data_IF_526103062518
#
_entry.id   IF_526103062518
#
_cell.length_a   1.000
_cell.length_b   1.000
_cell.length_c   1.000
_cell.angle_alpha   90.00
_cell.angle_beta   90.00
_cell.angle_gamma   90.00
#
_symmetry.space_group_name_H-M   'P 1'
#
loop_
_entity.id
_entity.type
_entity.pdbx_description
1 polymer ?
#
# COMPACT_ATOMS: atom_id res chain seq x y z
N UNK A 1 21.43 18.60 -18.94
CA UNK A 1 22.39 19.26 -20.39
C UNK A 1 23.26 20.21 -19.99
N UNK A 2 23.90 20.26 -19.27
CA UNK A 2 24.78 21.32 -18.44
C UNK A 2 26.31 20.79 -17.79
N UNK A 3 26.64 19.91 -19.06
CA UNK A 3 27.76 19.30 -18.37
C UNK A 3 28.43 18.45 -17.23
N UNK A 4 27.47 17.73 -16.89
CA UNK A 4 27.32 16.79 -16.22
C UNK A 4 27.15 15.43 -16.70
N UNK A 5 27.82 14.51 -16.66
CA UNK A 5 28.33 13.39 -17.02
C UNK A 5 27.58 12.53 -16.53
N UNK A 6 26.80 11.44 -17.33
CA UNK A 6 25.81 10.41 -16.50
C UNK A 6 26.22 9.33 -16.51
N UNK A 7 26.42 8.34 -15.59
CA UNK A 7 26.06 7.11 -15.61
C UNK A 7 25.66 5.78 -14.96
N UNK A 8 25.47 5.10 -15.65
CA UNK A 8 24.16 4.04 -14.93
C UNK A 8 24.74 3.58 -13.41
N UNK A 9 23.83 3.48 -12.71
CA UNK A 9 24.20 2.76 -10.75
C UNK A 9 23.26 1.83 -10.34
N UNK A 10 23.80 0.71 -9.81
CA UNK A 10 22.82 0.10 -9.07
C UNK A 10 22.65 0.91 -7.68
N UNK A 11 21.67 1.19 -7.60
CA UNK A 11 20.81 1.87 -6.53
C UNK A 11 20.43 0.91 -4.83
N UNK A 12 21.33 0.99 -3.67
CA UNK A 12 20.46 0.27 -2.69
C UNK A 12 19.43 0.14 -2.34
N UNK A 13 18.98 -0.90 -1.42
CA UNK A 13 17.76 -0.84 -1.42
C UNK A 13 16.83 0.39 -0.77
N UNK A 14 17.49 1.27 0.15
CA UNK A 14 17.32 2.00 1.06
C UNK A 14 16.58 3.29 0.09
N UNK A 15 17.37 3.36 -0.79
CA UNK A 15 17.24 4.47 -1.94
C UNK A 15 16.28 4.38 -3.23
N UNK A 16 16.46 3.12 -3.43
CA UNK A 16 15.16 2.87 -3.90
C UNK A 16 13.87 3.20 -3.45
N UNK A 17 13.72 2.43 -1.97
CA UNK A 17 12.52 2.33 -1.13
C UNK A 17 12.41 3.81 -0.98
N UNK A 18 13.39 5.07 -0.57
CA UNK A 18 12.95 6.11 -0.57
C UNK A 18 12.21 6.83 -1.84
N UNK A 19 13.14 6.78 -2.84
CA UNK A 19 12.37 7.60 -3.81
C UNK A 19 10.75 6.63 -4.14
N UNK A 20 10.55 5.54 -4.21
CA UNK A 20 9.18 4.95 -4.25
C UNK A 20 8.12 5.78 -3.16
N UNK A 21 8.35 5.58 -2.09
CA UNK A 21 7.88 5.84 -0.98
C UNK A 21 7.66 7.92 -1.61
N UNK A 22 8.29 8.20 -1.76
CA UNK A 22 8.34 9.82 -2.20
C UNK A 22 7.27 10.37 -3.65
N UNK A 23 7.68 9.41 -4.41
CA UNK A 23 6.38 9.42 -4.93
C UNK A 23 4.98 9.05 -4.96
N UNK A 24 4.45 7.50 -4.00
CA UNK A 24 3.59 7.49 -3.32
C UNK A 24 3.01 8.57 -2.44
N UNK A 25 3.66 9.08 -1.57
CA UNK A 25 2.93 10.17 -0.60
C UNK A 25 2.66 11.13 -1.31
N UNK A 26 2.95 11.64 -2.45
CA UNK A 26 2.69 12.89 -3.17
C UNK A 26 1.25 12.25 -4.61
N UNK A 27 1.30 11.19 -4.20
CA UNK A 27 0.41 10.56 -5.38
C UNK A 27 0.55 9.98 -6.20
N UNK A 28 1.89 10.50 -7.12
CA UNK A 28 2.35 10.13 -8.21
C UNK A 28 2.53 8.55 -8.38
N UNK A 29 1.80 8.68 -9.72
CA UNK A 29 2.02 7.10 -10.80
C UNK A 29 3.04 6.35 -11.24
N UNK A 30 3.97 7.66 -11.53
CA UNK A 30 5.49 7.99 -12.28
C UNK A 30 5.96 9.10 -11.95
N UNK A 31 7.27 8.87 -11.31
CA UNK A 31 8.12 10.24 -11.22
C UNK A 31 9.24 10.31 -11.01
N UNK A 32 10.44 11.08 -11.63
CA UNK A 32 11.42 11.26 -11.25
C UNK A 32 11.96 11.88 -10.06
N UNK A 33 12.71 11.18 -9.29
CA UNK A 33 13.11 11.37 -7.67
C UNK A 33 14.71 11.73 -7.57
N UNK A 34 14.57 12.90 -7.40
CA UNK A 34 16.37 13.38 -7.50
C UNK A 34 17.26 12.98 -6.21
N UNK A 35 17.63 12.50 -5.91
CA UNK A 35 18.19 11.69 -4.73
C UNK A 35 20.00 12.53 -4.12
N UNK A 36 20.34 12.77 -3.06
CA UNK A 36 21.41 13.38 -2.68
C UNK A 36 21.53 11.67 -1.80
N UNK A 37 23.33 11.37 -2.05
CA UNK A 37 24.08 10.21 -0.91
C UNK A 37 24.72 10.86 0.21
N UNK A 38 24.00 10.86 1.17
CA UNK A 38 24.82 11.72 2.92
C UNK A 38 24.99 10.37 3.97
N UNK A 39 25.86 10.97 3.93
CA UNK A 39 26.30 10.01 5.92
C UNK A 39 25.36 9.40 6.17
N UNK A 40 24.22 9.82 6.01
CA UNK A 40 22.78 9.53 7.40
C UNK A 40 21.92 8.90 6.65
N UNK A 41 22.37 8.74 5.19
CA UNK A 41 21.46 8.09 3.92
C UNK A 41 21.02 8.39 3.14
N UNK A 42 19.74 8.08 2.26
CA UNK A 42 18.97 8.74 1.04
C UNK A 42 18.13 10.25 1.73
N UNK A 43 18.75 11.09 0.98
CA UNK A 43 17.64 12.91 0.79
C UNK A 43 16.96 12.85 -0.49
N UNK A 44 15.74 13.23 -0.48
CA UNK A 44 15.03 13.62 -1.43
C UNK A 44 15.64 15.21 -1.55
N UNK A 45 15.76 15.39 -3.35
CA UNK A 45 16.07 16.85 -3.19
C UNK A 45 14.77 17.36 -4.47
N UNK A 46 14.10 16.57 -5.16
CA UNK A 46 13.14 17.17 -5.99
C UNK A 46 12.56 15.73 -6.46
N UNK A 47 10.77 16.30 -6.76
CA UNK A 47 10.27 14.93 -6.83
C UNK A 47 9.56 15.46 -8.34
N UNK A 48 9.34 15.00 -9.84
CA UNK A 48 9.26 15.17 -10.64
C UNK A 48 7.83 14.47 -11.10
N UNK A 49 6.73 15.09 -11.55
CA UNK A 49 5.72 14.48 -12.10
C UNK A 49 5.96 13.94 -13.41
N UNK A 50 6.49 14.59 -14.21
CA UNK A 50 7.09 14.60 -15.71
C UNK A 50 8.42 14.90 -16.13
N UNK A 51 9.36 13.33 -16.00
CA UNK A 51 10.77 13.74 -15.57
C UNK A 51 10.97 13.24 -17.54
N UNK A 52 12.36 13.81 -17.68
CA UNK A 52 12.78 13.40 -19.16
C UNK A 52 13.11 12.29 -19.08
N UNK A 53 12.65 11.26 -19.58
CA UNK A 53 13.12 10.00 -20.29
C UNK A 53 14.05 9.64 -21.02
N UNK A 54 14.52 9.75 -22.48
CA UNK A 54 15.58 9.72 -23.21
C UNK A 54 17.02 9.90 -22.65
N UNK A 55 17.40 10.74 -21.74
CA UNK A 55 18.40 10.75 -21.11
C UNK A 55 18.89 9.35 -20.76
N UNK A 56 17.87 8.87 -19.51
CA UNK A 56 17.94 7.99 -18.94
C UNK A 56 18.02 6.47 -19.22
N UNK A 57 17.18 6.58 -20.08
CA UNK A 57 16.56 5.58 -21.00
C UNK A 57 18.13 5.27 -22.54
N UNK A 58 18.71 5.87 -22.75
CA UNK A 58 20.24 5.91 -23.64
C UNK A 58 21.22 5.19 -22.49
N UNK A 59 21.37 5.55 -21.35
CA UNK A 59 22.38 5.35 -20.31
C UNK A 59 22.04 3.85 -19.65
N UNK A 60 20.92 3.58 -19.42
CA UNK A 60 20.76 2.37 -18.76
C UNK A 60 19.56 1.05 -20.14
N UNK A 61 19.44 0.97 -20.98
CA UNK A 61 19.13 0.78 -21.49
C UNK A 61 17.49 -0.10 -21.44
N UNK A 62 17.01 1.05 -20.34
CA UNK A 62 15.69 0.25 -20.16
C UNK A 62 14.79 1.22 -21.19
N UNK A 63 13.55 0.24 -21.55
CA UNK A 63 12.17 1.18 -22.19
C UNK A 63 11.23 1.39 -20.45
N UNK A 64 11.36 2.86 -20.28
CA UNK A 64 10.53 3.43 -19.18
C UNK A 64 9.62 3.87 -19.73
N UNK A 65 9.78 4.16 -21.10
CA UNK A 65 8.45 4.67 -21.46
C UNK A 65 7.37 3.49 -21.81
N UNK A 66 7.65 2.52 -22.44
CA UNK A 66 6.87 0.96 -22.17
C UNK A 66 6.59 0.70 -21.10
N UNK A 67 7.50 0.85 -20.28
CA UNK A 67 7.04 0.60 -18.47
C UNK A 67 6.05 1.12 -17.62
N UNK A 68 6.02 2.54 -18.34
CA UNK A 68 4.71 3.22 -17.86
C UNK A 68 3.32 3.08 -18.66
N UNK A 69 3.80 2.83 -20.01
CA UNK A 69 2.35 2.24 -20.40
C UNK A 69 1.89 0.96 -20.42
N UNK A 70 2.63 0.02 -19.82
CA UNK A 70 2.39 -1.06 -19.41
C UNK A 70 1.57 -0.98 -17.80
N UNK A 71 2.38 -0.13 -16.84
CA UNK A 71 1.53 0.17 -15.79
C UNK A 71 -0.28 0.44 -16.12
N UNK A 72 0.00 1.95 -16.84
CA UNK A 72 -1.14 2.48 -16.90
C UNK A 72 -1.83 1.18 -17.58
N UNK A 73 -1.79 0.39 -18.45
CA UNK A 73 -2.92 -0.41 -19.22
C UNK A 73 -3.51 -1.50 -18.40
N UNK A 74 -2.24 -1.85 -17.10
CA UNK A 74 -2.80 -2.49 -16.04
C UNK A 74 -3.99 -2.09 -15.37
N UNK A 75 -4.26 -0.64 -14.56
CA UNK A 75 -4.48 0.29 -14.31
C UNK A 75 -5.86 0.48 -14.89
N UNK A 76 -5.80 0.38 -15.81
CA UNK A 76 -7.24 0.55 -17.31
C UNK A 76 -7.64 -0.34 -17.01
N UNK A 77 -7.25 -1.91 -17.26
CA UNK A 77 -7.95 -2.72 -16.67
C UNK A 77 -8.78 -3.29 -15.56
N UNK A 78 -7.94 -2.72 -14.49
CA UNK A 78 -8.75 -2.93 -13.25
C UNK A 78 -8.53 -1.28 -12.77
N UNK A 79 -9.73 -0.83 -12.84
CA UNK A 79 -10.17 0.83 -12.59
C UNK A 79 -10.39 0.92 -11.21
N UNK A 80 -9.47 1.89 -10.35
CA UNK A 80 -9.46 2.00 -9.05
C UNK A 80 -10.82 2.03 -8.25
N UNK A 81 -11.31 1.35 -7.71
CA UNK A 81 -12.69 0.46 -7.24
C UNK A 81 -12.55 1.03 -6.22
N UNK A 82 -13.17 1.77 -5.33
CA UNK A 82 -13.45 2.21 -3.86
C UNK A 82 -14.35 1.18 -3.45
N UNK A 83 -13.60 0.01 -2.23
CA UNK A 83 -13.72 -1.01 -2.22
C UNK A 83 -14.65 -0.91 -1.09
N UNK A 84 -14.69 0.69 0.08
CA UNK A 84 -15.18 0.86 1.18
C UNK A 84 -16.89 1.12 0.74
N UNK A 85 -16.83 1.78 -0.74
CA UNK A 85 -17.94 2.39 -0.77
C UNK A 85 -19.17 1.39 -1.93
N UNK A 86 -18.30 0.29 -2.28
CA UNK A 86 -19.24 -0.48 -2.92
C UNK A 86 -19.48 -1.94 -2.05
N UNK A 87 -18.46 -2.37 -0.82
CA UNK A 87 -18.72 -3.13 -0.41
C UNK A 87 -19.61 -2.56 1.17
N UNK A 88 -19.58 -1.35 1.67
CA UNK A 88 -20.38 -1.11 2.49
C UNK A 88 -22.03 -0.56 1.80
N UNK A 89 -22.40 -0.98 0.52
CA UNK A 89 -23.75 -0.79 0.04
C UNK A 89 -24.87 -1.36 0.80
N UNK A 90 -24.73 -2.18 1.31
CA UNK A 90 -24.96 -3.64 2.08
C UNK A 90 -25.53 -3.47 3.40
N UNK A 91 -26.52 -2.45 4.51
CA UNK A 91 -26.42 -2.28 5.48
C UNK A 91 -25.94 -3.48 6.79
N UNK A 92 -25.03 -2.97 7.41
CA UNK A 92 -24.37 -3.69 8.07
C UNK A 92 -23.04 -4.27 8.36
N UNK A 93 -22.78 -4.02 6.87
CA UNK A 93 -21.35 -5.01 6.56
C UNK A 93 -20.34 -3.66 6.82
N UNK A 94 -19.06 -3.36 6.94
CA UNK A 94 -18.27 -2.65 7.01
C UNK A 94 -16.50 -3.28 6.41
N UNK A 95 -15.74 -2.75 5.82
CA UNK A 95 -14.80 -2.89 6.09
C UNK A 95 -13.75 -2.22 7.13
N UNK A 96 -12.58 -2.86 8.03
CA UNK A 96 -12.19 -2.85 9.45
C UNK A 96 -10.89 -2.63 9.45
N UNK A 97 -9.89 -2.10 9.78
CA UNK A 97 -8.67 -2.27 9.79
C UNK A 97 -8.21 -2.88 11.73
N UNK A 98 -7.52 -3.77 12.11
CA UNK A 98 -7.74 -4.45 13.37
C UNK A 98 -6.17 -5.01 13.77
N UNK A 99 -5.76 -4.06 14.61
CA UNK A 99 -4.19 -4.05 15.06
C UNK A 99 -4.02 -5.56 15.79
N UNK A 100 -3.59 -7.02 15.98
CA UNK A 100 -3.38 -8.00 16.41
C UNK A 100 -2.51 -7.24 17.92
N UNK A 101 -2.68 -7.36 18.64
CA UNK A 101 -2.38 -7.24 20.05
C UNK A 101 -1.67 -8.45 20.69
N UNK A 102 -0.30 -7.93 21.05
CA UNK A 102 0.29 -9.84 21.74
C UNK A 102 -1.00 -10.44 22.69
N UNK A 103 -1.90 -9.82 23.27
CA UNK A 103 -2.70 -10.78 23.97
C UNK A 103 -3.63 -11.07 22.94
N UNK A 104 -4.37 -10.62 22.20
CA UNK A 104 -4.96 -10.99 21.02
C UNK A 104 -5.19 -12.66 20.76
N UNK A 105 -6.78 -13.24 21.21
CA UNK A 105 -7.17 -14.74 20.60
C UNK A 105 -6.22 -14.88 19.26
N UNK A 106 -6.20 -13.82 18.09
CA UNK A 106 -6.03 -13.91 17.11
C UNK A 106 -4.28 -14.55 16.94
N UNK A 107 -3.28 -13.87 17.80
CA UNK A 107 -1.84 -13.61 17.77
C UNK A 107 -1.46 -15.17 17.82
N UNK A 108 -0.76 -15.33 17.04
CA UNK A 108 -0.28 -17.21 16.71
C UNK A 108 -0.64 -17.90 16.57
N UNK A 109 -1.96 -17.18 15.56
CA UNK A 109 -3.06 -18.40 15.40
C UNK A 109 -2.38 -18.45 13.74
N UNK A 110 -3.30 -19.32 13.11
CA UNK A 110 -3.42 -19.45 11.10
C UNK A 110 -4.97 -18.53 10.89
N UNK A 111 -5.10 -18.37 10.07
CA UNK A 111 -6.27 -17.62 9.23
C UNK A 111 -7.49 -18.48 9.66
N UNK A 112 -6.92 -19.67 9.03
CA UNK A 112 -8.34 -20.86 9.45
C UNK A 112 -8.66 -21.43 10.58
N UNK A 113 -7.52 -21.15 11.24
CA UNK A 113 -7.90 -21.80 13.02
C UNK A 113 -8.78 -19.96 13.94
N UNK A 114 -8.68 -18.89 13.08
CA UNK A 114 -8.99 -18.02 13.69
C UNK A 114 -10.29 -17.76 13.62
N UNK A 115 -11.02 -19.08 12.56
CA UNK A 115 -12.26 -18.97 12.62
C UNK A 115 -13.13 -17.95 12.21
N UNK A 116 -12.47 -16.67 11.73
CA UNK A 116 -13.27 -15.31 11.47
C UNK A 116 -14.52 -15.57 10.34
N UNK A 117 -13.87 -16.57 9.52
CA UNK A 117 -15.31 -16.64 7.96
C UNK A 117 -16.49 -17.36 8.82
N UNK A 118 -16.33 -18.12 9.81
CA UNK A 118 -17.88 -18.62 10.86
C UNK A 118 -18.21 -17.29 11.02
N UNK A 119 -17.61 -16.83 11.55
CA UNK A 119 -18.16 -15.10 12.15
C UNK A 119 -18.35 -13.94 11.14
N UNK A 120 -18.44 -14.55 9.84
CA UNK A 120 -19.23 -13.43 8.57
C UNK A 120 -17.87 -12.49 8.69
N UNK A 121 -16.48 -12.78 8.99
CA UNK A 121 -15.42 -12.20 8.29
C UNK A 121 -14.44 -12.66 7.95
N UNK A 122 -14.31 -11.64 6.36
CA UNK A 122 -13.24 -12.23 5.49
C UNK A 122 -12.18 -11.44 5.90
N UNK A 123 -10.70 -11.77 5.75
CA UNK A 123 -9.30 -11.38 6.37
C UNK A 123 -9.08 -10.49 4.85
N UNK A 124 -9.59 -9.43 3.88
CA UNK A 124 -8.77 -9.61 2.74
C UNK A 124 -7.37 -8.87 2.35
N UNK A 125 -6.48 -8.13 3.95
CA UNK A 125 -4.63 -7.92 3.29
C UNK A 125 -4.08 -8.59 5.18
N UNK A 126 -2.95 -8.77 5.03
CA UNK A 126 -2.33 -8.70 6.37
C UNK A 126 -1.44 -7.78 5.80
N UNK A 127 -0.90 -6.45 6.70
CA UNK A 127 0.16 -5.86 6.90
C UNK A 127 0.76 -5.76 7.92
N UNK A 128 2.15 -6.84 7.71
CA UNK A 128 3.67 -6.87 8.90
C UNK A 128 4.64 -5.77 8.65
N UNK A 129 4.55 -4.55 9.21
CA UNK A 129 5.39 -4.06 9.10
C UNK A 129 5.18 -3.18 7.36
N UNK A 130 6.52 -3.20 6.28
CA UNK A 130 6.19 -2.83 5.31
C UNK A 130 5.32 -3.99 4.20
N UNK A 131 5.48 -5.43 4.59
CA UNK A 131 5.04 -5.96 3.97
C UNK A 131 3.46 -6.34 3.85
N UNK A 132 2.97 -6.32 2.82
CA UNK A 132 1.65 -6.72 2.55
C UNK A 132 1.61 -8.06 2.18
N UNK A 133 0.44 -8.98 2.67
CA UNK A 133 -0.07 -9.99 2.40
C UNK A 133 -1.24 -10.06 1.70
N UNK A 134 -1.63 -10.08 0.09
CA UNK A 134 -2.98 -9.70 -0.05
C UNK A 134 -3.57 -11.46 -0.28
N UNK A 135 -4.87 -11.46 0.04
CA UNK A 135 -5.78 -12.89 -0.08
C UNK A 135 -5.14 -13.49 1.23
N UNK A 136 -4.67 -13.48 2.12
CA UNK A 136 -4.05 -14.87 3.06
C UNK A 136 -4.56 -15.85 2.89
N UNK A 137 -4.20 -17.27 2.55
CA UNK A 137 -4.79 -18.15 2.38
C UNK A 137 -4.75 -18.67 3.77
N UNK A 138 -5.70 -19.83 4.35
CA UNK A 138 -5.79 -20.59 5.87
C UNK A 138 -4.84 -20.80 6.44
N UNK A 139 -3.57 -20.83 5.80
CA UNK A 139 -2.20 -21.51 6.53
C UNK A 139 -1.29 -20.84 7.28
N UNK A 140 -2.02 -19.32 6.66
CA UNK A 140 -0.79 -18.11 7.11
C UNK A 140 -1.26 -17.60 8.58
N UNK A 141 -0.14 -17.43 9.16
CA UNK A 141 -0.03 -17.29 10.37
C UNK A 141 -0.19 -15.61 10.79
N UNK A 142 -1.39 -15.37 11.51
CA UNK A 142 -1.39 -14.13 11.93
C UNK A 142 -0.58 -13.65 13.39
N UNK A 143 0.33 -12.69 13.55
CA UNK A 143 1.19 -12.41 14.18
C UNK A 143 0.96 -11.26 15.08
N UNK A 144 1.61 -11.14 16.44
CA UNK A 144 1.33 -9.85 17.08
C UNK A 144 2.38 -8.55 16.16
N UNK A 145 1.16 -7.74 16.39
CA UNK A 145 1.85 -5.82 15.68
C UNK A 145 0.93 -6.13 14.03
N UNK A 146 0.58 -7.57 13.26
CA UNK A 146 -0.48 -7.39 12.08
C UNK A 146 -1.48 -6.49 12.50
N UNK A 147 -1.42 -5.96 11.07
CA UNK A 147 -2.91 -5.25 11.16
C UNK A 147 -3.39 -5.80 9.73
N UNK A 148 -4.79 -5.95 10.52
CA UNK A 148 -5.82 -7.37 9.40
C UNK A 148 -6.70 -6.13 8.81
N UNK A 149 -6.89 -6.08 7.47
CA UNK A 149 -7.52 -5.74 6.94
C UNK A 149 -9.29 -6.58 6.86
N UNK A 150 -10.11 -6.35 7.05
CA UNK A 150 -11.23 -7.19 7.22
C UNK A 150 -12.34 -6.53 6.43
N UNK A 151 -13.45 -7.54 6.05
CA UNK A 151 -14.48 -7.49 5.69
C UNK A 151 -15.49 -8.12 6.06
N UNK A 152 -16.62 -7.64 6.75
CA UNK A 152 -17.57 -8.50 7.89
C UNK A 152 -18.75 -7.40 8.45
N UNK A 153 -19.61 -8.53 8.99
CA UNK A 153 -20.67 -7.55 9.32
C UNK A 153 -20.25 -7.19 10.41
N UNK A 154 -21.06 -5.46 10.37
CA UNK A 154 -20.64 -4.51 11.67
C UNK A 154 -20.47 -5.14 13.39
N UNK A 155 -21.50 -6.17 13.49
CA UNK A 155 -21.72 -6.40 14.64
C UNK A 155 -20.18 -7.43 15.67
N UNK A 156 -20.04 -8.80 14.40
CA UNK A 156 -18.65 -9.60 14.77
C UNK A 156 -17.44 -8.56 14.26
N UNK A 157 -17.34 -7.49 13.67
CA UNK A 157 -15.95 -7.10 13.75
C UNK A 157 -16.08 -5.73 14.77
N UNK A 158 -17.19 -5.30 15.68
CA UNK A 158 -16.87 -4.79 17.02
C UNK A 158 -16.35 -5.87 17.92
N UNK A 159 -16.85 -6.78 17.60
CA UNK A 159 -16.46 -7.98 18.79
C UNK A 159 -14.79 -8.03 19.19
N UNK A 160 -14.42 -8.04 18.01
CA UNK A 160 -12.60 -8.08 17.57
C UNK A 160 -12.20 -6.94 17.82
N UNK A 161 -12.73 -5.70 17.99
CA UNK A 161 -11.84 -4.87 18.40
C UNK A 161 -12.27 -4.11 19.96
N UNK A 162 -10.61 -4.02 20.36
CA UNK A 162 -10.72 -3.84 21.88
C UNK A 162 -11.28 -2.79 22.41
N UNK A 163 -12.26 -2.54 23.45
CA UNK A 163 -13.10 -2.38 24.04
C UNK A 163 -11.68 -0.76 24.39
N UNK A 164 -12.15 0.02 23.45
CA UNK A 164 -11.21 1.34 23.54
C UNK A 164 -10.59 1.99 22.69
N UNK A 165 -10.47 1.57 21.76
CA UNK A 165 -9.92 2.28 20.24
C UNK A 165 -11.29 2.67 20.00
N UNK A 166 -11.60 4.07 19.45
CA UNK A 166 -12.25 4.83 18.78
C UNK A 166 -11.93 4.58 17.46
N UNK A 167 -12.68 4.03 16.27
CA UNK A 167 -12.56 4.34 14.89
C UNK A 167 -11.90 5.02 14.60
N UNK A 168 -10.39 5.09 14.15
CA UNK A 168 -10.31 6.29 13.16
C UNK A 168 -10.90 6.20 12.08
N UNK A 169 -12.65 6.67 11.76
CA UNK A 169 -12.70 6.34 10.67
C UNK A 169 -12.11 7.53 9.81
N UNK A 170 -12.12 6.67 8.43
CA UNK A 170 -10.82 6.98 7.92
C UNK A 170 -11.65 8.33 6.90
N UNK A 171 -11.31 9.59 7.55
CA UNK A 171 -11.51 10.98 6.82
C UNK A 171 -12.23 10.37 4.96
N UNK A 172 -13.07 10.33 4.96
CA UNK A 172 -13.68 10.03 3.44
C UNK A 172 -12.96 10.46 2.62
N UNK A 173 -12.75 10.26 1.15
CA UNK A 173 -11.97 10.27 0.53
C UNK A 173 -12.56 11.47 0.05
N UNK A 174 -11.45 12.58 -0.44
CA UNK A 174 -12.29 13.38 -1.15
C UNK A 174 -12.88 13.12 -2.62
N UNK A 175 -14.10 13.25 -2.86
CA UNK A 175 -14.94 13.09 -3.53
C UNK A 175 -14.27 13.34 -5.34
N UNK A 176 -14.30 13.01 -6.13
CA UNK A 176 -13.98 13.21 -7.52
C UNK A 176 -14.09 14.42 -7.71
N UNK A 177 -14.06 15.85 -7.87
CA UNK A 177 -14.72 16.84 -8.89
C UNK A 177 -14.98 18.00 -7.93
N UNK A 178 -14.80 18.68 -7.44
CA UNK A 178 -14.84 20.10 -6.82
C UNK A 178 -13.87 21.47 -7.39
N UNK A 179 -14.04 21.83 -8.36
CA UNK A 179 -13.51 23.08 -9.71
C UNK A 179 -12.17 23.01 -9.45
#
# INVERSE_FOLDING_TARGET
HRGGSVEPVDLDPEYESAAIRAAQVLGLRAAGVDLLETGAGPQILEVNSSPGLKGIEQITGVDIAAAIIAHIEEQAAFPDVDIRQRLTLKSGYAVAELTVASNSPLANTTVSAAQLKDRDILVLNILRGSIAIPNPRGSQNILPGDILVCYGSTQSLKELIPAGRKSRAGKPAPAPGAK
#
